data_IF_264220489315
#
_entry.id   IF_264220489315
#
_cell.length_a   1.000
_cell.length_b   1.000
_cell.length_c   1.000
_cell.angle_alpha   90.00
_cell.angle_beta   90.00
_cell.angle_gamma   90.00
#
_symmetry.space_group_name_H-M   'P 1'
#
loop_
_entity.id
_entity.type
_entity.pdbx_description
1 polymer ?
#
# COMPACT_ATOMS: atom_id res chain seq x y z
N UNK A 1 -49.19 45.19 -3.13
CA UNK A 1 -48.47 44.96 -4.22
C UNK A 1 -47.82 43.76 -3.43
N UNK A 2 -47.84 42.52 -3.48
CA UNK A 2 -47.45 41.41 -2.40
C UNK A 2 -46.56 40.53 -3.15
N UNK A 3 -45.03 40.88 -3.65
CA UNK A 3 -44.57 39.90 -4.16
C UNK A 3 -43.99 38.17 -3.35
N UNK A 4 -45.04 37.58 -4.21
CA UNK A 4 -44.67 36.03 -3.72
C UNK A 4 -43.72 35.74 -4.25
N UNK A 5 -41.92 35.32 -3.49
CA UNK A 5 -40.75 34.56 -4.06
C UNK A 5 -41.26 32.96 -3.73
N UNK A 6 -41.14 32.74 -5.48
CA UNK A 6 -40.74 31.25 -5.06
C UNK A 6 -39.83 30.36 -5.14
N UNK A 7 -39.81 29.95 -4.02
CA UNK A 7 -38.18 29.12 -3.93
C UNK A 7 -38.41 27.98 -4.76
N UNK A 8 -37.99 27.78 -5.58
CA UNK A 8 -37.91 26.19 -6.38
C UNK A 8 -36.58 25.57 -6.09
N UNK A 9 -36.96 24.23 -5.17
CA UNK A 9 -35.70 23.59 -4.40
C UNK A 9 -35.31 23.06 -5.66
N UNK A 10 -33.84 23.29 -5.76
CA UNK A 10 -33.11 22.45 -6.70
C UNK A 10 -32.49 21.13 -6.13
N UNK A 11 -33.24 20.10 -6.22
CA UNK A 11 -33.07 18.56 -6.04
C UNK A 11 -31.83 18.46 -6.62
N UNK A 12 -30.59 18.86 -6.50
CA UNK A 12 -29.31 17.98 -6.63
C UNK A 12 -29.46 16.20 -6.60
N UNK A 13 -30.25 15.95 -7.74
CA UNK A 13 -29.77 14.52 -8.05
C UNK A 13 -28.47 13.80 -7.89
N UNK A 14 -27.82 13.10 -6.94
CA UNK A 14 -26.23 12.63 -7.07
C UNK A 14 -27.07 11.45 -8.00
N UNK A 15 -26.15 11.62 -9.02
CA UNK A 15 -26.32 10.01 -9.64
C UNK A 15 -25.58 8.92 -8.81
N UNK A 16 -25.80 8.86 -8.23
CA UNK A 16 -24.83 7.59 -7.64
C UNK A 16 -24.82 6.19 -8.20
N UNK A 17 -23.52 5.84 -8.77
CA UNK A 17 -23.57 4.44 -9.67
C UNK A 17 -24.01 3.50 -8.81
N UNK A 18 -25.05 2.42 -9.18
CA UNK A 18 -25.33 1.39 -8.79
C UNK A 18 -24.26 0.28 -8.98
N UNK A 19 -24.25 -0.63 -7.51
CA UNK A 19 -23.28 -1.88 -7.33
C UNK A 19 -22.89 -2.46 -8.30
N UNK A 20 -24.40 -3.05 -9.39
CA UNK A 20 -24.00 -3.48 -10.50
C UNK A 20 -23.16 -2.98 -11.39
N UNK A 21 -23.27 -1.29 -11.69
CA UNK A 21 -22.43 -0.46 -12.61
C UNK A 21 -21.08 0.16 -12.28
N UNK A 22 -20.97 -0.59 -10.95
CA UNK A 22 -19.77 -0.34 -9.99
C UNK A 22 -18.69 -2.00 -10.30
N UNK A 23 -19.26 -3.04 -10.79
CA UNK A 23 -18.70 -4.24 -10.49
C UNK A 23 -18.76 -4.80 -11.90
N UNK A 24 -20.02 -4.81 -12.81
CA UNK A 24 -20.15 -5.13 -13.78
C UNK A 24 -20.03 -4.61 -14.73
N UNK A 25 -19.65 -5.19 -16.21
CA UNK A 25 -19.21 -4.34 -17.51
C UNK A 25 -19.51 -5.18 -18.42
N UNK A 26 -19.70 -4.70 -19.60
CA UNK A 26 -20.56 -5.40 -20.70
C UNK A 26 -19.60 -5.74 -21.88
N UNK A 27 -18.63 -4.97 -21.86
CA UNK A 27 -17.41 -5.13 -23.00
C UNK A 27 -16.05 -5.11 -22.38
N UNK A 28 -15.12 -5.86 -22.91
CA UNK A 28 -13.84 -6.04 -22.33
C UNK A 28 -12.99 -5.02 -22.36
N UNK A 29 -13.53 -4.30 -23.52
CA UNK A 29 -12.31 -2.52 -23.36
C UNK A 29 -12.72 -1.50 -21.83
N UNK A 30 -14.00 -2.01 -21.46
CA UNK A 30 -14.27 -1.27 -19.86
C UNK A 30 -13.53 -2.05 -18.88
N UNK A 31 -12.48 -3.38 -18.87
CA UNK A 31 -12.26 -4.17 -18.32
C UNK A 31 -10.52 -3.54 -17.94
N UNK A 32 -10.06 -3.20 -18.82
CA UNK A 32 -8.74 -2.99 -18.99
C UNK A 32 -8.45 -1.26 -18.73
N UNK A 33 -8.02 -1.08 -17.73
CA UNK A 33 -8.00 0.45 -17.36
C UNK A 33 -6.54 0.61 -18.17
N UNK A 34 -6.80 1.70 -19.35
CA UNK A 34 -5.75 2.37 -20.17
C UNK A 34 -4.51 2.84 -19.00
N UNK A 35 -3.16 2.13 -18.99
CA UNK A 35 -2.12 2.51 -18.37
C UNK A 35 -1.76 4.13 -18.59
N UNK A 36 -2.30 4.99 -17.58
CA UNK A 36 -1.97 6.23 -17.34
C UNK A 36 -0.44 6.85 -17.13
N UNK A 37 0.36 6.61 -18.22
CA UNK A 37 1.48 7.18 -17.68
C UNK A 37 1.55 8.22 -16.47
N UNK A 38 2.58 8.14 -15.46
CA UNK A 38 2.57 9.12 -14.57
C UNK A 38 3.26 10.25 -14.50
N UNK A 39 3.03 11.31 -15.20
CA UNK A 39 4.38 12.06 -14.81
C UNK A 39 5.30 12.23 -13.61
N UNK A 40 6.10 12.52 -13.73
CA UNK A 40 7.51 12.63 -12.96
C UNK A 40 6.70 13.77 -11.74
N UNK A 41 6.60 14.10 -9.94
CA UNK A 41 6.57 15.08 -9.75
C UNK A 41 8.11 16.04 -9.89
N UNK A 42 7.82 17.08 -9.78
CA UNK A 42 9.10 18.22 -9.59
C UNK A 42 9.45 18.38 -8.09
N UNK A 43 10.55 19.11 -7.74
CA UNK A 43 10.53 19.25 -6.39
C UNK A 43 9.57 20.43 -5.49
N UNK A 44 9.20 21.02 -6.54
CA UNK A 44 8.43 22.18 -5.93
C UNK A 44 6.92 21.43 -5.46
N UNK A 45 6.27 20.76 -6.63
CA UNK A 45 5.55 19.98 -6.44
C UNK A 45 5.19 18.95 -4.63
N UNK A 46 6.36 17.84 -4.57
CA UNK A 46 6.52 17.36 -3.35
C UNK A 46 6.62 18.31 -2.38
N UNK A 47 7.18 19.05 -2.52
CA UNK A 47 7.60 20.09 -1.40
C UNK A 47 6.44 20.86 -0.76
N UNK A 48 5.48 21.12 -1.73
CA UNK A 48 3.93 22.12 -1.56
C UNK A 48 3.25 20.45 -1.47
N UNK A 49 3.05 19.79 -1.65
CA UNK A 49 2.39 18.59 -1.27
C UNK A 49 2.88 17.57 -0.44
N UNK A 50 3.88 17.64 0.16
CA UNK A 50 4.30 17.11 1.35
C UNK A 50 3.57 16.75 2.60
N UNK A 51 3.61 15.62 3.40
CA UNK A 51 2.81 15.26 4.43
C UNK A 51 2.99 16.50 4.99
N UNK A 52 2.05 17.44 6.67
CA UNK A 52 2.23 18.26 7.39
C UNK A 52 3.33 18.29 8.40
N UNK A 53 3.18 16.90 8.90
CA UNK A 53 4.10 16.10 9.99
C UNK A 53 5.45 16.29 9.15
N UNK A 54 5.93 16.11 8.10
CA UNK A 54 6.97 16.09 7.57
C UNK A 54 7.74 17.32 7.27
N UNK A 55 8.87 17.63 7.90
CA UNK A 55 10.30 18.70 7.69
C UNK A 55 10.97 17.98 7.03
N UNK A 56 11.40 18.61 5.67
CA UNK A 56 12.69 18.60 4.91
C UNK A 56 13.56 19.78 4.93
N UNK A 57 14.67 19.29 5.47
CA UNK A 57 15.81 20.52 5.62
C UNK A 57 16.79 19.72 4.58
N UNK A 58 17.66 20.98 4.11
CA UNK A 58 18.88 20.35 3.36
C UNK A 58 20.45 20.40 4.16
N UNK A 59 20.77 19.18 3.94
CA UNK A 59 22.43 19.05 4.62
C UNK A 59 23.08 19.73 3.66
N UNK A 60 24.71 20.25 4.45
CA UNK A 60 25.59 20.77 4.29
C UNK A 60 26.86 20.18 3.38
N UNK A 61 26.55 18.89 4.39
CA UNK A 61 27.55 17.74 3.77
C UNK A 61 26.04 16.03 3.92
N UNK A 62 26.23 15.64 2.77
CA UNK A 62 25.50 14.52 2.69
C UNK A 62 25.95 13.25 1.62
N UNK A 63 25.89 12.39 1.93
CA UNK A 63 25.75 10.78 1.17
C UNK A 63 24.73 11.15 0.25
N UNK A 64 24.95 11.00 -1.34
CA UNK A 64 24.63 11.78 -2.73
C UNK A 64 23.80 10.08 -2.53
N UNK A 65 22.68 10.26 -3.35
CA UNK A 65 21.50 9.01 -3.93
C UNK A 65 23.02 8.19 -4.73
N UNK A 66 23.56 8.47 -5.76
CA UNK A 66 24.09 7.65 -6.35
C UNK A 66 25.19 6.89 -5.73
N UNK A 67 25.94 7.62 -4.41
CA UNK A 67 26.41 7.02 -3.95
C UNK A 67 26.07 5.76 -3.02
N UNK A 68 24.87 5.88 -2.46
CA UNK A 68 24.32 5.14 -1.67
C UNK A 68 23.48 3.94 -2.30
N UNK A 69 23.07 4.36 -2.96
CA UNK A 69 22.49 3.10 -4.31
C UNK A 69 23.59 2.02 -4.66
N UNK A 70 24.21 2.45 -5.34
CA UNK A 70 25.28 2.05 -5.80
C UNK A 70 26.03 0.52 -4.84
N UNK A 71 26.04 1.29 -3.02
CA UNK A 71 26.11 -0.19 -2.52
C UNK A 71 25.28 -1.32 -2.75
N UNK A 72 24.52 -1.02 -2.82
CA UNK A 72 22.59 -1.95 -3.16
C UNK A 72 23.23 -2.79 -4.47
N UNK A 73 23.60 -2.32 -5.12
CA UNK A 73 24.21 -2.55 -6.40
C UNK A 73 25.23 -3.47 -7.27
N UNK A 74 26.66 -2.73 -6.16
CA UNK A 74 27.57 -3.68 -6.51
C UNK A 74 28.23 -4.84 -5.73
N UNK A 75 27.75 -5.95 -5.81
CA UNK A 75 28.22 -7.36 -5.90
C UNK A 75 29.04 -7.53 -6.69
N UNK A 76 30.52 -7.17 -6.57
CA UNK A 76 31.25 -7.89 -7.57
C UNK A 76 31.17 -9.65 -7.56
N UNK A 77 31.05 -10.32 -5.83
CA UNK A 77 30.68 -11.91 -6.59
C UNK A 77 29.38 -12.77 -5.44
N UNK A 78 28.97 -13.50 -5.60
CA UNK A 78 27.74 -14.37 -4.98
C UNK A 78 27.66 -14.45 -3.53
N UNK A 79 29.29 -14.55 -3.13
CA UNK A 79 29.62 -15.22 -1.98
C UNK A 79 29.61 -13.55 -1.29
N UNK A 80 30.27 -12.32 -1.69
CA UNK A 80 30.39 -10.85 -1.32
C UNK A 80 28.45 -10.79 -0.61
N UNK A 81 27.95 -10.89 -1.14
CA UNK A 81 26.60 -10.84 -1.22
C UNK A 81 25.72 -11.56 0.04
N UNK A 82 26.30 -13.21 0.07
CA UNK A 82 25.74 -14.20 0.69
C UNK A 82 26.29 -13.08 2.30
N UNK A 83 27.97 -12.73 2.35
CA UNK A 83 28.13 -12.56 3.46
C UNK A 83 27.59 -11.17 4.23
N UNK A 84 27.12 -10.43 3.72
CA UNK A 84 26.48 -8.85 3.59
C UNK A 84 24.83 -9.81 4.35
N UNK A 85 24.41 -10.34 3.37
CA UNK A 85 22.65 -10.82 3.90
C UNK A 85 23.31 -11.12 4.79
N UNK A 86 24.09 -12.43 5.30
CA UNK A 86 24.61 -12.96 6.76
C UNK A 86 24.61 -12.27 7.45
N UNK A 87 25.38 -10.93 7.85
CA UNK A 87 25.55 -10.05 8.57
C UNK A 87 24.10 -9.60 9.18
N UNK A 88 23.57 -8.50 8.02
CA UNK A 88 22.30 -8.32 8.03
C UNK A 88 21.51 -8.67 8.76
N UNK A 89 20.87 -10.00 8.52
CA UNK A 89 20.13 -11.25 8.99
C UNK A 89 20.72 -11.03 10.64
N UNK A 90 21.78 -11.17 10.76
CA UNK A 90 22.27 -11.21 12.36
C UNK A 90 21.90 -10.14 12.93
N UNK A 91 22.00 -8.98 12.60
CA UNK A 91 22.30 -7.68 12.63
C UNK A 91 20.95 -7.32 13.56
N UNK A 92 19.35 -7.46 12.90
CA UNK A 92 18.50 -7.33 12.65
C UNK A 92 17.46 -8.67 13.03
N UNK A 93 18.19 -9.81 13.47
CA UNK A 93 17.66 -10.69 13.70
C UNK A 93 15.95 -10.37 15.21
N UNK A 94 16.44 -9.43 15.84
CA UNK A 94 15.82 -9.07 16.44
C UNK A 94 14.65 -8.68 16.33
N UNK A 95 14.38 -7.86 15.58
CA UNK A 95 13.13 -7.59 14.92
C UNK A 95 12.69 -8.38 13.99
N UNK A 96 13.40 -9.18 13.02
CA UNK A 96 12.63 -10.41 12.45
C UNK A 96 11.71 -10.97 13.13
N UNK A 97 12.33 -11.79 14.40
CA UNK A 97 11.78 -12.63 15.57
C UNK A 97 10.55 -11.52 16.00
N UNK A 98 10.51 -10.31 16.67
CA UNK A 98 9.45 -9.83 16.80
C UNK A 98 8.19 -9.79 16.00
N UNK A 99 8.73 -9.30 14.83
CA UNK A 99 7.38 -8.70 13.75
C UNK A 99 7.56 -9.99 12.52
N UNK A 100 7.93 -11.17 12.58
CA UNK A 100 7.90 -12.30 11.97
C UNK A 100 7.97 -12.18 10.37
N UNK A 101 9.18 -11.50 9.89
CA UNK A 101 9.97 -10.89 9.10
C UNK A 101 9.31 -10.55 7.65
N UNK A 102 8.28 -9.53 9.12
CA UNK A 102 7.73 -8.37 7.52
C UNK A 102 7.91 -7.40 7.43
N UNK A 103 9.26 -7.04 7.62
CA UNK A 103 10.30 -5.84 7.88
C UNK A 103 11.74 -6.26 7.04
N UNK A 104 12.00 -5.46 6.15
CA UNK A 104 13.17 -5.48 5.58
C UNK A 104 13.93 -4.04 6.46
N UNK A 105 15.11 -4.67 7.83
CA UNK A 105 15.50 -3.24 8.40
C UNK A 105 16.69 -3.07 7.52
N UNK A 106 17.10 -1.47 8.38
CA UNK A 106 18.18 -1.10 7.53
C UNK A 106 18.96 -0.59 8.37
N UNK A 107 18.37 0.21 9.59
CA UNK A 107 19.03 0.92 10.88
C UNK A 107 18.60 0.66 12.23
N UNK A 108 19.22 0.45 13.32
CA UNK A 108 18.92 0.77 14.62
C UNK A 108 19.35 1.66 15.24
N UNK A 109 18.43 1.84 16.42
CA UNK A 109 19.16 2.77 17.67
C UNK A 109 18.97 2.64 19.09
N UNK A 110 19.45 2.39 20.46
CA UNK A 110 19.09 1.76 20.83
C UNK A 110 19.19 3.65 22.24
N UNK A 111 17.77 3.87 22.74
CA UNK A 111 17.41 4.82 23.42
C UNK A 111 16.73 4.69 24.53
N UNK A 112 18.35 4.72 25.70
CA UNK A 112 17.10 4.01 27.29
C UNK A 112 17.06 2.85 27.08
N UNK A 113 16.04 1.93 27.43
CA UNK A 113 15.08 0.65 27.32
C UNK A 113 14.14 0.62 26.05
N UNK A 114 14.98 1.58 24.93
CA UNK A 114 13.47 1.18 23.76
C UNK A 114 14.56 0.73 22.81
N UNK A 115 14.70 -0.47 22.09
CA UNK A 115 15.37 -0.18 20.50
C UNK A 115 14.65 -0.14 19.68
N UNK A 116 15.48 0.80 18.76
CA UNK A 116 14.22 1.72 17.61
C UNK A 116 14.67 0.66 16.26
N UNK A 117 14.19 0.95 15.26
CA UNK A 117 14.76 -0.18 13.80
C UNK A 117 13.68 1.29 13.13
N UNK A 118 14.91 1.32 11.84
CA UNK A 118 14.61 1.67 10.51
C UNK A 118 14.06 0.60 9.68
N UNK A 119 12.42 -0.08 8.89
CA UNK A 119 12.05 -0.72 8.04
C UNK A 119 11.10 -0.02 7.33
N UNK A 120 11.20 -1.47 6.31
CA UNK A 120 10.26 -1.50 5.48
C UNK A 120 9.43 -2.11 4.46
N UNK A 121 8.28 -2.42 4.29
CA UNK A 121 7.81 -3.33 3.90
C UNK A 121 7.41 -2.82 2.39
N UNK A 122 6.32 -3.67 1.69
CA UNK A 122 5.52 -3.25 0.61
C UNK A 122 4.85 -1.77 0.44
N UNK A 123 4.38 -1.63 1.68
CA UNK A 123 3.37 -0.38 1.58
C UNK A 123 4.75 1.07 1.96
N UNK A 124 5.60 0.61 2.74
CA UNK A 124 6.33 1.88 2.33
C UNK A 124 7.68 1.49 4.10
N UNK A 125 7.90 2.79 4.84
CA UNK A 125 8.93 3.08 6.17
C UNK A 125 8.19 2.96 6.60
N UNK A 126 8.25 2.15 7.52
CA UNK A 126 8.06 2.06 9.27
C UNK A 126 9.40 2.20 10.09
N UNK A 127 8.54 3.34 11.95
CA UNK A 127 9.62 3.13 12.92
C UNK A 127 8.91 1.95 13.33
N UNK A 128 10.14 1.08 13.68
CA UNK A 128 10.11 0.11 14.42
C UNK A 128 10.62 0.12 15.97
N UNK A 129 10.01 -0.47 16.91
CA UNK A 129 10.35 0.04 18.55
C UNK A 129 10.37 -1.55 19.05
N UNK A 130 10.92 -1.82 19.80
CA UNK A 130 10.82 -2.92 20.81
C UNK A 130 11.24 -2.57 22.04
N UNK A 131 10.31 -2.81 23.02
CA UNK A 131 10.64 -1.43 24.32
C UNK A 131 10.08 -3.04 25.44
N UNK A 132 10.60 -4.03 26.13
CA UNK A 132 10.38 -4.77 27.07
C UNK A 132 9.96 -6.07 26.94
N UNK A 133 10.14 -6.62 25.61
CA UNK A 133 9.80 -7.23 24.99
C UNK A 133 8.27 -6.90 24.49
N UNK A 134 8.31 -6.04 23.92
CA UNK A 134 6.45 -5.26 23.43
C UNK A 134 7.55 -4.97 21.92
N UNK A 135 6.86 -5.07 21.01
CA UNK A 135 6.98 -4.74 19.68
C UNK A 135 5.91 -3.98 19.16
N UNK A 136 5.78 -2.55 18.57
CA UNK A 136 5.05 -2.08 18.06
C UNK A 136 6.05 -1.24 16.96
N UNK A 137 4.78 -1.54 15.39
CA UNK A 137 5.40 -0.70 14.29
C UNK A 137 4.70 0.81 13.63
N UNK A 138 5.31 1.58 13.30
CA UNK A 138 4.91 2.85 13.23
C UNK A 138 4.84 3.53 12.14
N UNK A 139 3.99 3.30 11.05
CA UNK A 139 4.09 3.72 9.45
C UNK A 139 4.18 4.89 9.01
N UNK A 140 5.65 5.77 8.35
CA UNK A 140 5.72 6.81 8.17
C UNK A 140 5.26 7.68 7.46
N UNK A 141 4.38 7.27 6.31
CA UNK A 141 4.26 7.62 4.90
C UNK A 141 4.77 8.38 4.29
N UNK A 142 5.67 7.74 3.58
CA UNK A 142 6.66 8.31 3.16
C UNK A 142 6.41 7.10 1.79
N UNK A 143 6.17 8.07 0.65
CA UNK A 143 5.81 7.05 -0.50
C UNK A 143 7.74 6.91 -1.26
N UNK A 144 7.78 5.72 -1.40
CA UNK A 144 8.93 5.28 -2.03
C UNK A 144 9.31 6.10 -3.73
N UNK A 145 7.91 6.53 -4.18
CA UNK A 145 7.95 7.39 -5.35
C UNK A 145 8.44 8.84 -5.10
N UNK A 146 8.85 9.46 -4.08
CA UNK A 146 9.06 10.51 -3.90
C UNK A 146 10.35 10.79 -2.74
N UNK A 147 10.30 9.98 -1.77
CA UNK A 147 11.72 9.73 -1.04
C UNK A 147 12.14 8.63 -1.02
N UNK A 148 13.65 8.96 -1.52
CA UNK A 148 14.56 7.62 -1.19
C UNK A 148 15.39 7.88 0.47
N UNK A 149 15.18 7.04 0.89
CA UNK A 149 16.11 7.18 2.24
C UNK A 149 17.27 6.30 1.95
N UNK A 150 18.28 6.95 2.74
CA UNK A 150 19.92 6.35 2.80
C UNK A 150 19.86 5.17 3.63
N UNK A 151 20.89 3.93 3.18
CA UNK A 151 21.05 2.83 3.65
C UNK A 151 22.09 3.08 4.70
N UNK A 152 22.60 4.26 4.55
CA UNK A 152 24.37 5.01 4.99
C UNK A 152 23.91 6.09 5.60
N UNK A 153 24.01 6.48 6.89
CA UNK A 153 23.77 7.84 7.14
C UNK A 153 24.48 8.48 8.33
N UNK A 154 25.13 9.55 8.35
CA UNK A 154 25.73 10.20 9.22
C UNK A 154 25.19 10.81 10.48
N UNK A 155 23.83 11.13 10.62
CA UNK A 155 23.52 11.59 11.71
C UNK A 155 22.70 10.18 12.59
N UNK A 156 22.72 10.51 13.84
CA UNK A 156 21.97 9.42 14.49
C UNK A 156 20.39 9.41 14.15
N UNK A 157 19.59 8.27 13.60
CA UNK A 157 18.29 8.19 13.50
C UNK A 157 17.36 8.49 14.16
N UNK A 158 17.51 8.65 15.67
CA UNK A 158 16.59 9.41 16.62
C UNK A 158 17.19 10.84 17.55
N UNK A 159 17.16 11.77 17.43
CA UNK A 159 17.61 13.07 18.02
C UNK A 159 16.49 13.85 18.33
N UNK A 160 17.03 14.53 19.38
CA UNK A 160 15.98 15.81 20.19
C UNK A 160 14.63 15.14 20.03
N UNK A 161 13.93 13.90 20.29
CA UNK A 161 12.74 13.68 19.96
C UNK A 161 12.24 13.65 18.44
N UNK A 162 13.19 13.79 17.69
CA UNK A 162 12.72 13.52 15.73
C UNK A 162 13.18 12.28 15.80
N UNK A 163 12.53 11.06 14.51
CA UNK A 163 13.05 10.53 14.05
C UNK A 163 13.60 11.58 12.50
N UNK A 164 15.06 11.41 12.61
CA UNK A 164 15.55 11.48 11.48
C UNK A 164 16.25 10.90 10.15
N UNK A 165 16.13 11.23 9.37
CA UNK A 165 16.42 10.42 8.25
C UNK A 165 17.08 10.80 6.75
N UNK A 166 18.01 10.52 6.61
CA UNK A 166 19.11 11.56 5.06
C UNK A 166 18.60 10.66 3.99
N UNK A 167 18.85 11.29 3.21
CA UNK A 167 18.01 10.99 1.52
C UNK A 167 17.83 11.95 0.95
N UNK A 168 16.99 11.84 -0.44
CA UNK A 168 17.35 12.56 -1.59
C UNK A 168 15.74 12.26 -1.81
N UNK A 169 14.81 13.35 -2.90
CA UNK A 169 13.80 13.75 -3.34
C UNK A 169 14.13 12.78 -4.85
N UNK A 170 13.42 11.89 -5.22
CA UNK A 170 13.33 10.94 -6.43
C UNK A 170 12.15 11.12 -7.24
N UNK A 171 12.59 10.22 -8.34
CA UNK A 171 10.96 10.35 -9.39
C UNK A 171 11.54 8.56 -9.81
N UNK A 172 10.18 8.10 -10.15
CA UNK A 172 10.40 6.38 -10.35
C UNK A 172 10.49 6.87 -11.93
N UNK A 173 11.63 6.06 -12.28
CA UNK A 173 11.80 5.69 -13.81
C UNK A 173 11.70 4.37 -14.41
N UNK A 174 10.09 4.04 -15.30
CA UNK A 174 9.91 3.05 -15.56
C UNK A 174 11.30 2.49 -16.70
N UNK A 175 11.45 1.31 -16.30
CA UNK A 175 12.63 0.65 -16.97
C UNK A 175 12.05 -0.30 -18.50
N UNK A 176 12.56 0.35 -19.46
CA UNK A 176 11.79 0.09 -20.92
C UNK A 176 11.58 -1.66 -20.79
N UNK A 177 10.74 -2.41 -21.28
CA UNK A 177 10.93 -3.84 -21.43
C UNK A 177 11.00 -5.06 -20.68
N UNK A 178 10.88 -3.79 -19.12
CA UNK A 178 11.24 -4.58 -17.87
C UNK A 178 9.50 -4.73 -16.92
N UNK A 179 8.51 -5.11 -17.24
CA UNK A 179 7.23 -4.34 -16.81
C UNK A 179 7.45 -5.18 -15.42
N UNK A 180 6.83 -3.95 -14.10
CA UNK A 180 7.09 -4.17 -12.52
C UNK A 180 8.61 -3.80 -11.95
N UNK A 181 9.43 -3.80 -12.92
CA UNK A 181 11.44 -2.86 -12.55
C UNK A 181 10.36 -1.70 -12.87
N UNK A 182 11.09 -0.97 -11.44
CA UNK A 182 10.93 0.66 -11.47
C UNK A 182 12.43 0.91 -10.76
N UNK A 183 12.88 1.85 -11.56
CA UNK A 183 13.95 2.41 -11.14
C UNK A 183 14.27 3.95 -10.43
N UNK A 184 14.84 3.89 -9.56
CA UNK A 184 14.96 5.42 -9.91
C UNK A 184 16.03 6.45 -9.96
N UNK A 185 15.68 8.23 -9.47
CA UNK A 185 16.38 8.62 -10.08
C UNK A 185 16.61 9.68 -9.44
N UNK A 186 17.18 10.53 -8.81
CA UNK A 186 17.48 11.58 -7.73
C UNK A 186 17.15 13.03 -8.34
N UNK A 187 15.91 13.46 -8.20
CA UNK A 187 15.73 14.84 -8.51
C UNK A 187 16.33 16.05 -7.67
N UNK A 188 16.67 15.74 -6.07
CA UNK A 188 17.64 16.32 -5.44
C UNK A 188 17.84 15.99 -4.32
N UNK A 189 19.40 15.62 -4.01
CA UNK A 189 20.10 14.89 -3.04
C UNK A 189 20.04 15.81 -1.84
N UNK A 190 20.79 15.38 -0.48
CA UNK A 190 21.30 16.33 0.41
C UNK A 190 19.88 16.60 1.46
N UNK A 191 18.63 15.66 1.45
CA UNK A 191 17.71 16.07 2.57
C UNK A 191 17.63 15.56 3.43
N UNK A 192 17.52 15.62 4.51
CA UNK A 192 17.08 15.75 5.99
C UNK A 192 15.70 15.26 6.17
N UNK A 193 14.48 14.01 6.48
CA UNK A 193 13.60 13.70 6.55
C UNK A 193 13.12 13.66 7.97
N UNK A 194 12.68 14.96 8.84
CA UNK A 194 12.02 14.66 10.18
C UNK A 194 11.17 14.73 10.79
N UNK A 195 10.46 14.00 11.47
CA UNK A 195 9.03 13.01 11.80
C UNK A 195 9.25 13.21 13.37
N UNK A 196 8.59 14.21 14.24
CA UNK A 196 8.23 14.14 15.71
C UNK A 196 7.98 12.55 15.75
N UNK A 197 8.40 12.48 17.03
CA UNK A 197 8.07 10.74 17.20
C UNK A 197 6.68 10.79 18.06
N UNK A 198 6.62 11.62 18.77
CA UNK A 198 5.28 11.42 19.36
C UNK A 198 4.17 11.98 18.54
N UNK A 199 4.20 12.51 17.16
CA UNK A 199 3.29 12.75 16.37
C UNK A 199 3.24 11.43 15.33
N UNK A 200 4.21 10.69 15.41
CA UNK A 200 4.73 9.50 14.66
C UNK A 200 3.65 8.27 15.39
N UNK A 201 4.00 8.60 16.54
CA UNK A 201 3.91 7.24 17.43
C UNK A 201 1.87 7.28 18.03
N UNK A 202 1.54 8.52 17.69
CA UNK A 202 -0.21 8.67 17.68
C UNK A 202 -1.03 7.46 16.98
N UNK A 203 -1.63 7.32 17.69
CA UNK A 203 -3.20 6.16 17.74
C UNK A 203 -3.74 6.57 18.77
N UNK A 204 -4.92 7.52 18.06
CA UNK A 204 -6.26 8.12 18.81
C UNK A 204 -7.18 7.19 19.10
N UNK A 205 -7.33 6.12 18.73
CA UNK A 205 -8.25 5.41 19.02
C UNK A 205 -7.88 4.27 19.54
N UNK A 206 -6.52 3.82 19.89
CA UNK A 206 -6.09 2.44 20.16
C UNK A 206 -5.86 1.69 20.01
N UNK A 207 -5.86 1.32 18.80
CA UNK A 207 -6.37 0.21 18.05
C UNK A 207 -4.99 -0.94 17.71
N UNK A 208 -3.90 -0.30 17.30
CA UNK A 208 -2.47 -0.67 17.04
C UNK A 208 -1.95 -0.21 15.63
N UNK A 209 -2.78 0.37 14.89
CA UNK A 209 -2.23 1.51 13.80
C UNK A 209 -1.96 2.85 14.46
N UNK A 210 -1.31 3.64 13.57
CA UNK A 210 -0.88 5.05 14.13
C UNK A 210 -2.01 5.60 12.99
N UNK A 211 -2.38 6.92 13.42
CA UNK A 211 -3.36 7.99 12.87
C UNK A 211 -2.46 8.04 11.19
N UNK A 212 -0.91 8.23 10.97
CA UNK A 212 -0.62 8.04 9.29
C UNK A 212 -0.87 7.27 9.17
N UNK A 213 -0.89 5.74 9.33
CA UNK A 213 -1.41 4.53 8.66
C UNK A 213 -2.44 4.60 8.21
N UNK A 214 -3.82 4.85 8.91
CA UNK A 214 -5.14 5.10 8.57
C UNK A 214 -5.61 6.05 8.15
N UNK A 215 -5.05 7.01 8.05
CA UNK A 215 -4.99 9.02 6.98
C UNK A 215 -4.72 8.11 5.89
N UNK A 216 -3.68 7.18 5.85
CA UNK A 216 -2.70 6.90 4.55
C UNK A 216 -3.51 5.99 3.70
N UNK A 217 -4.04 4.96 4.34
CA UNK A 217 -5.07 4.17 3.65
C UNK A 217 -6.30 3.70 4.05
N UNK A 218 -7.53 5.26 4.13
CA UNK A 218 -8.43 5.47 4.56
C UNK A 218 -9.03 4.79 5.72
N UNK A 219 -8.69 4.25 6.96
CA UNK A 219 -9.27 3.67 7.80
C UNK A 219 -9.42 5.21 8.71
N UNK A 220 -10.43 4.96 9.81
CA UNK A 220 -11.04 5.97 10.41
C UNK A 220 -10.05 6.11 12.19
N UNK A 221 -9.08 6.91 11.89
CA UNK A 221 -8.45 6.94 13.36
C UNK A 221 -8.72 8.08 14.39
N UNK A 222 -10.66 7.97 14.81
CA UNK A 222 -10.98 8.25 15.28
C UNK A 222 -11.97 7.06 16.10
N UNK A 223 -12.20 5.83 15.04
CA UNK A 223 -12.79 4.35 15.34
C UNK A 223 -11.75 3.07 15.22
N UNK A 224 -11.71 2.71 16.19
CA UNK A 224 -10.86 1.25 16.39
C UNK A 224 -11.22 0.08 15.18
N UNK A 225 -12.36 -0.11 14.69
CA UNK A 225 -13.38 -0.87 14.02
C UNK A 225 -14.03 0.67 13.03
N UNK A 226 -12.99 0.76 11.83
CA UNK A 226 -13.52 1.47 10.90
C UNK A 226 -14.87 1.18 10.09
N UNK A 227 -15.26 -0.43 9.78
CA UNK A 227 -16.31 -0.82 8.88
C UNK A 227 -17.33 -0.55 9.94
N UNK A 228 -17.39 -1.03 11.25
CA UNK A 228 -18.20 -1.28 12.07
C UNK A 228 -18.55 -2.61 12.01
N UNK A 229 -18.29 -4.04 11.62
CA UNK A 229 -18.29 -5.17 12.00
C UNK A 229 -18.09 -6.15 13.22
N UNK A 230 -17.46 -5.19 14.01
CA UNK A 230 -17.00 -5.64 15.70
C UNK A 230 -16.06 -6.27 15.86
N UNK A 231 -15.18 -6.67 14.48
CA UNK A 231 -13.39 -7.04 14.97
C UNK A 231 -12.47 -5.34 14.96
N UNK A 232 -11.68 -5.15 15.47
CA UNK A 232 -10.51 -3.70 15.72
C UNK A 232 -9.76 -4.01 14.51
N UNK A 233 -9.94 -3.29 13.78
CA UNK A 233 -9.02 -3.14 12.48
C UNK A 233 -7.38 -3.64 12.31
N UNK A 234 -6.55 -3.46 13.53
CA UNK A 234 -5.49 -4.12 13.31
C UNK A 234 -5.85 -6.18 13.57
N UNK A 235 -6.60 -6.83 14.12
CA UNK A 235 -7.10 -7.89 13.64
C UNK A 235 -8.01 -7.67 12.99
N UNK A 236 -8.42 -7.34 11.99
CA UNK A 236 -9.18 -7.47 10.96
C UNK A 236 -8.52 -8.02 9.71
N UNK A 237 -9.24 -8.63 8.82
CA UNK A 237 -8.69 -9.00 7.49
C UNK A 237 -8.96 -8.03 6.60
N UNK A 238 -10.22 -7.67 6.73
CA UNK A 238 -10.51 -6.73 5.68
C UNK A 238 -11.12 -5.19 6.37
N UNK A 239 -10.01 -4.64 6.88
CA UNK A 239 -10.49 -3.41 8.00
C UNK A 239 -10.95 -2.59 7.40
N UNK A 240 -11.77 -2.17 6.35
CA UNK A 240 -12.62 -1.11 5.54
C UNK A 240 -13.75 -1.67 4.66
N UNK A 241 -14.34 -2.08 5.16
CA UNK A 241 -15.22 -3.11 4.18
C UNK A 241 -16.03 -4.59 5.04
N UNK A 242 -16.80 -4.63 5.41
CA UNK A 242 -18.02 -5.45 6.06
C UNK A 242 -17.82 -7.00 5.24
N UNK A 243 -17.43 -7.83 5.65
CA UNK A 243 -17.50 -9.29 4.68
C UNK A 243 -18.86 -9.19 4.40
N UNK A 244 -19.07 -10.09 2.75
CA UNK A 244 -20.38 -10.01 2.91
C UNK A 244 -20.86 -11.88 2.05
N UNK A 245 -21.84 -11.83 1.82
CA UNK A 245 -21.84 -13.50 1.05
C UNK A 245 -22.89 -13.23 -0.26
N UNK A 246 -22.41 -12.42 -1.39
CA UNK A 246 -22.81 -12.61 -2.50
C UNK A 246 -22.41 -13.35 -3.39
N UNK A 247 -22.91 -14.13 -4.25
CA UNK A 247 -22.01 -14.93 -5.62
C UNK A 247 -20.86 -14.94 -6.19
N UNK A 248 -21.11 -12.95 -6.25
CA UNK A 248 -19.97 -12.13 -7.04
C UNK A 248 -18.89 -11.69 -6.31
N UNK A 249 -19.19 -11.86 -4.50
CA UNK A 249 -18.04 -11.61 -3.34
C UNK A 249 -16.97 -12.80 -3.49
N UNK A 250 -18.05 -14.29 -3.71
CA UNK A 250 -17.36 -15.69 -3.70
C UNK A 250 -16.49 -15.76 -5.08
N UNK A 251 -16.77 -15.63 -5.99
CA UNK A 251 -16.21 -15.43 -7.12
C UNK A 251 -14.81 -14.26 -6.82
N UNK A 252 -14.98 -13.43 -6.43
CA UNK A 252 -13.08 -12.44 -5.94
C UNK A 252 -12.38 -13.41 -5.14
N UNK A 253 -12.92 -14.00 -4.07
CA UNK A 253 -12.89 -15.12 -3.13
C UNK A 253 -11.63 -16.19 -3.62
N UNK A 254 -12.27 -16.54 -4.69
CA UNK A 254 -11.31 -17.96 -5.42
C UNK A 254 -10.54 -17.35 -6.61
N UNK A 255 -10.30 -15.67 -6.93
CA UNK A 255 -9.11 -14.85 -7.23
C UNK A 255 -7.85 -14.80 -6.63
N UNK A 256 -8.27 -14.82 -4.80
CA UNK A 256 -7.35 -14.41 -3.89
C UNK A 256 -5.94 -15.39 -3.93
N UNK A 257 -4.71 -14.67 -3.80
CA UNK A 257 -3.71 -15.42 -3.12
C UNK A 257 -3.93 -16.80 -2.15
N UNK A 258 -3.91 -18.03 -2.01
CA UNK A 258 -4.14 -19.24 -1.35
C UNK A 258 -2.67 -19.14 -0.55
N UNK A 259 -3.04 -19.06 0.69
CA UNK A 259 -2.16 -19.39 1.84
C UNK A 259 -1.84 -20.34 2.74
N UNK A 260 -2.49 -21.48 2.10
CA UNK A 260 -2.91 -23.25 2.51
C UNK A 260 -2.58 -23.39 4.23
N UNK A 261 -2.18 -23.60 4.23
CA UNK A 261 -1.97 -24.04 6.20
C UNK A 261 -0.62 -22.80 7.21
N UNK A 262 -0.97 -21.02 6.25
CA UNK A 262 0.03 -20.54 7.29
C UNK A 262 -1.26 -19.67 7.56
N UNK A 263 -0.55 -19.14 9.23
CA UNK A 263 -1.64 -18.23 10.18
C UNK A 263 -1.00 -17.06 9.83
N UNK A 264 -1.99 -16.25 8.72
CA UNK A 264 -1.39 -14.92 8.16
C UNK A 264 -2.31 -14.07 9.45
N UNK A 265 -2.87 -14.59 10.27
CA UNK A 265 -3.46 -13.65 11.26
C UNK A 265 -2.08 -12.71 12.18
N UNK A 266 -1.18 -13.45 11.80
CA UNK A 266 0.12 -13.26 13.08
C UNK A 266 0.94 -11.66 12.48
N UNK A 267 0.41 -12.01 10.81
CA UNK A 267 1.03 -10.54 9.86
C UNK A 267 0.03 -9.59 9.68
N UNK A 268 0.48 -8.76 10.68
CA UNK A 268 -0.63 -7.67 11.10
C UNK A 268 -0.01 -5.87 10.24
N UNK A 269 0.95 -5.66 9.58
CA UNK A 269 1.73 -5.35 8.95
C UNK A 269 1.97 -5.50 7.44
N UNK A 270 1.34 -7.02 7.02
CA UNK A 270 1.52 -7.15 5.85
C UNK A 270 0.03 -7.24 5.08
N UNK A 271 -0.12 -6.53 3.62
CA UNK A 271 -1.41 -6.49 3.17
C UNK A 271 -1.63 -6.62 2.01
N UNK A 272 -2.10 -7.43 0.99
CA UNK A 272 -2.60 -6.97 -0.37
C UNK A 272 -3.53 -5.73 -0.37
N UNK A 273 -3.08 -5.40 -1.56
CA UNK A 273 -3.61 -3.96 -1.43
C UNK A 273 -4.06 -3.58 -3.50
N UNK A 274 -5.08 -3.16 -3.47
CA UNK A 274 -6.42 -3.50 -4.62
C UNK A 274 -6.97 -2.28 -4.80
N UNK A 275 -6.85 -1.97 -5.94
CA UNK A 275 -7.53 -0.67 -6.55
C UNK A 275 -8.83 -0.97 -7.26
N UNK A 276 -9.59 -0.86 -6.58
CA UNK A 276 -11.47 -0.59 -6.85
C UNK A 276 -12.35 0.03 -6.97
N UNK A 277 -13.31 -0.02 -7.05
CA UNK A 277 -14.97 0.94 -6.45
C UNK A 277 -15.89 -0.13 -6.82
N UNK A 278 -15.12 -1.37 -7.54
CA UNK A 278 -16.49 -2.38 -7.14
C UNK A 278 -16.72 -3.19 -5.49
N UNK A 279 -18.04 -3.07 -4.64
CA UNK A 279 -18.26 -3.52 -3.65
C UNK A 279 -19.10 -4.81 -3.47
N UNK A 280 -18.48 -5.83 -4.36
CA UNK A 280 -18.40 -6.98 -4.51
C UNK A 280 -17.38 -7.51 -3.95
N UNK A 281 -15.98 -6.88 -4.13
CA UNK A 281 -14.59 -6.69 -4.63
C UNK A 281 -14.36 -6.32 -2.89
N UNK A 282 -15.09 -5.21 -2.30
CA UNK A 282 -14.69 -4.51 -1.08
C UNK A 282 -15.73 -5.99 -0.25
N UNK A 283 -16.33 -6.71 -0.33
CA UNK A 283 -16.80 -7.40 1.13
C UNK A 283 -16.77 -9.12 0.60
N UNK A 284 -15.03 -9.12 0.43
CA UNK A 284 -14.62 -10.56 0.47
C UNK A 284 -13.96 -10.56 2.26
N UNK A 285 -14.27 -11.87 2.38
CA UNK A 285 -13.37 -12.48 3.48
C UNK A 285 -12.16 -13.43 3.47
N UNK A 286 -10.76 -12.16 3.43
CA UNK A 286 -9.29 -13.06 2.57
C UNK A 286 -9.05 -13.36 3.69
N UNK A 287 -7.69 -14.12 3.29
CA UNK A 287 -6.69 -15.17 3.90
C UNK A 287 -6.08 -14.26 4.33
N UNK A 288 -5.40 -13.34 4.30
CA UNK A 288 -4.45 -12.24 4.20
C UNK A 288 -4.93 -10.59 4.04
N UNK A 289 -4.67 -9.81 5.05
CA UNK A 289 -5.06 -8.29 5.47
C UNK A 289 -5.30 -7.94 3.67
N UNK A 290 -6.04 -7.22 3.50
CA UNK A 290 -6.41 -6.27 2.37
C UNK A 290 -6.52 -5.16 2.47
N UNK A 291 -6.25 -4.03 1.87
CA UNK A 291 -6.70 -2.95 1.69
C UNK A 291 -7.49 -2.26 0.33
N UNK A 292 -7.78 -1.37 0.32
CA UNK A 292 -8.96 -0.94 -0.91
C UNK A 292 -8.63 0.03 -1.35
N UNK A 293 -7.96 0.78 -2.79
CA UNK A 293 -7.87 1.83 -2.96
C UNK A 293 -8.84 2.29 -3.67
N UNK A 294 -9.50 3.69 -3.96
CA UNK A 294 -10.59 3.77 -4.77
C UNK A 294 -9.82 4.00 -6.47
N UNK A 295 -10.54 3.48 -7.46
CA UNK A 295 -10.01 3.95 -9.29
C UNK A 295 -10.21 5.34 -9.48
N UNK A 296 -11.43 6.27 -9.07
CA UNK A 296 -10.70 7.66 -9.02
C UNK A 296 -9.67 8.18 -8.28
N UNK A 297 -8.83 9.00 -8.55
CA UNK A 297 -7.66 10.01 -8.25
C UNK A 297 -8.07 10.55 -7.43
N UNK A 298 -9.00 11.14 -7.61
CA UNK A 298 -10.18 12.17 -7.13
C UNK A 298 -10.40 11.51 -5.37
N UNK A 299 -10.39 10.39 -5.49
CA UNK A 299 -11.18 9.92 -4.18
C UNK A 299 -9.80 9.19 -3.52
N UNK A 300 -9.08 9.42 -3.75
CA UNK A 300 -7.52 8.30 -2.98
C UNK A 300 -7.14 9.58 -1.95
N UNK A 301 -6.73 8.82 -1.02
CA UNK A 301 -5.84 9.72 0.13
C UNK A 301 -4.43 10.17 -0.56
N UNK A 302 -3.52 11.12 -0.39
CA UNK A 302 -2.49 11.89 -0.44
C UNK A 302 -1.53 10.69 -0.85
N UNK A 303 -1.17 9.82 -0.01
CA UNK A 303 -0.28 8.61 0.24
C UNK A 303 -0.52 7.70 -0.92
N UNK A 304 -1.97 7.10 -1.30
CA UNK A 304 -2.23 6.19 -2.13
C UNK A 304 -2.38 7.11 -3.35
N UNK A 305 -2.17 8.19 -3.62
CA UNK A 305 -2.27 8.70 -4.76
C UNK A 305 -0.65 8.86 -5.57
N UNK A 306 0.17 9.01 -4.60
CA UNK A 306 1.11 9.19 -4.70
C UNK A 306 2.24 8.21 -4.80
N UNK A 307 1.64 6.97 -4.36
CA UNK A 307 2.56 5.42 -4.24
C UNK A 307 1.86 4.30 -5.31
N UNK A 308 2.77 3.15 -5.53
CA UNK A 308 2.19 2.31 -6.43
C UNK A 308 2.75 0.79 -5.96
N UNK A 309 1.64 1.18 -4.50
CA UNK A 309 1.82 0.12 -3.72
C UNK A 309 0.91 -1.82 -3.92
N UNK A 310 -0.19 -1.61 -5.76
CA UNK A 310 -0.44 -2.64 -5.87
C UNK A 310 0.17 -3.42 -6.59
N UNK A 311 0.22 -5.00 -6.33
CA UNK A 311 1.13 -5.62 -7.29
C UNK A 311 -0.23 -6.56 -8.29
N UNK A 312 -1.11 -6.74 -7.67
CA UNK A 312 -2.48 -7.42 -9.07
C UNK A 312 -3.27 -6.56 -8.93
N UNK A 313 -4.13 -7.18 -9.99
CA UNK A 313 -5.16 -6.14 -10.42
C UNK A 313 -6.39 -7.77 -10.55
N UNK A 314 -7.29 -6.94 -9.92
CA UNK A 314 -8.33 -8.08 -10.51
C UNK A 314 -9.45 -7.14 -10.79
N UNK A 315 -9.84 -7.46 -12.43
CA UNK A 315 -10.97 -6.42 -12.89
C UNK A 315 -12.35 -6.68 -12.36
N UNK A 316 -12.96 -6.04 -13.06
CA UNK A 316 -14.24 -5.65 -12.96
C UNK A 316 -14.79 -6.99 -13.56
N UNK A 317 -16.35 -7.26 -13.42
CA UNK A 317 -16.76 -8.53 -13.92
C UNK A 317 -17.32 -8.50 -15.33
N UNK A 318 -17.25 -9.56 -16.18
CA UNK A 318 -17.48 -8.73 -17.47
C UNK A 318 -18.69 -9.86 -18.02
N UNK A 319 -19.89 -9.39 -18.59
CA UNK A 319 -21.14 -10.19 -18.62
C UNK A 319 -21.01 -10.95 -19.97
N UNK A 320 -21.52 -12.00 -20.45
CA UNK A 320 -21.40 -12.85 -21.58
C UNK A 320 -23.27 -12.45 -22.17
N UNK A 321 -22.69 -11.48 -23.13
CA UNK A 321 -24.25 -11.08 -24.24
C UNK A 321 -25.27 -12.19 -24.76
N UNK A 322 -24.44 -13.02 -24.65
CA UNK A 322 -24.62 -14.74 -25.27
C UNK A 322 -25.17 -15.60 -24.26
N UNK A 323 -24.67 -15.96 -23.25
CA UNK A 323 -24.97 -16.98 -22.04
C UNK A 323 -24.98 -16.26 -20.68
N UNK A 324 -26.06 -15.79 -20.24
CA UNK A 324 -26.29 -15.07 -18.71
C UNK A 324 -25.68 -15.86 -17.51
N UNK A 325 -25.12 -17.08 -17.71
CA UNK A 325 -24.84 -17.74 -16.59
C UNK A 325 -22.88 -17.51 -17.08
N UNK A 326 -22.78 -17.56 -18.03
CA UNK A 326 -21.31 -17.31 -18.17
C UNK A 326 -20.47 -15.62 -18.07
N UNK A 327 -19.82 -15.92 -17.16
CA UNK A 327 -19.18 -14.39 -16.88
C UNK A 327 -17.38 -14.49 -16.99
N UNK A 328 -16.83 -13.15 -17.23
CA UNK A 328 -15.51 -13.41 -18.00
C UNK A 328 -14.89 -12.52 -16.53
N UNK A 329 -14.00 -12.73 -16.27
CA UNK A 329 -13.19 -11.92 -15.11
C UNK A 329 -11.39 -12.35 -15.53
N UNK A 330 -10.47 -10.96 -15.06
CA UNK A 330 -9.08 -10.97 -15.62
C UNK A 330 -8.82 -11.07 -14.21
N UNK A 331 -7.18 -11.16 -13.95
CA UNK A 331 -6.29 -11.36 -12.66
C UNK A 331 -4.63 -10.85 -13.75
N UNK A 332 -4.24 -10.25 -13.40
CA UNK A 332 -2.85 -9.87 -13.48
C UNK A 332 -1.95 -9.55 -12.33
N UNK A 333 -0.81 -9.51 -12.34
CA UNK A 333 0.00 -9.10 -11.44
C UNK A 333 1.35 -8.73 -12.66
N UNK A 334 2.64 -8.66 -12.29
CA UNK A 334 4.35 -7.89 -12.32
C UNK A 334 4.63 -8.94 -13.79
N UNK A 335 4.03 -10.49 -13.67
CA UNK A 335 4.89 -10.75 -14.55
C UNK A 335 3.73 -12.37 -15.14
N UNK A 336 2.62 -12.08 -14.91
CA UNK A 336 1.69 -12.88 -15.49
C UNK A 336 0.00 -11.85 -15.97
N UNK A 337 -0.81 -12.40 -16.80
CA UNK A 337 -2.06 -12.01 -16.79
C UNK A 337 -2.85 -13.31 -17.22
N UNK A 338 -3.97 -13.53 -16.67
CA UNK A 338 -5.06 -14.58 -16.61
C UNK A 338 -6.02 -14.24 -16.96
N UNK A 339 -6.78 -14.66 -18.56
CA UNK A 339 -8.01 -14.15 -18.58
C UNK A 339 -9.10 -16.09 -17.95
N UNK A 340 -10.28 -15.26 -17.55
CA UNK A 340 -11.12 -16.75 -16.52
C UNK A 340 -12.21 -16.67 -17.50
N UNK A 341 -13.38 -17.60 -17.56
CA UNK A 341 -14.34 -17.58 -17.65
C UNK A 341 -14.73 -18.43 -16.15
N UNK A 342 -15.81 -17.87 -16.02
CA UNK A 342 -16.63 -18.07 -14.75
C UNK A 342 -17.81 -18.62 -15.09
N UNK A 343 -18.25 -20.08 -14.43
CA UNK A 343 -19.94 -20.48 -14.59
C UNK A 343 -20.52 -20.85 -13.01
N UNK A 344 -21.65 -20.34 -12.86
CA UNK A 344 -21.83 -20.17 -11.71
C UNK A 344 -23.68 -21.67 -11.47
N UNK A 345 -22.83 -22.56 -11.30
CA UNK A 345 -24.29 -23.84 -11.00
C UNK A 345 -23.72 -24.29 -10.21
N UNK A 346 -24.93 -24.99 -9.85
CA UNK A 346 -25.22 -25.57 -8.03
C UNK A 346 -24.50 -24.69 -6.43
N UNK A 347 -24.82 -23.51 -7.08
CA UNK A 347 -24.49 -22.86 -6.17
C UNK A 347 -22.87 -22.33 -5.96
N UNK A 348 -22.13 -22.93 -6.83
CA UNK A 348 -20.51 -22.60 -6.75
C UNK A 348 -20.19 -22.32 -8.28
N UNK A 349 -19.21 -21.40 -7.87
CA UNK A 349 -18.63 -21.21 -9.39
C UNK A 349 -17.28 -22.15 -9.55
N UNK A 350 -17.43 -22.41 -11.09
CA UNK A 350 -16.66 -23.27 -11.51
C UNK A 350 -15.77 -21.72 -12.63
N UNK A 351 -14.41 -21.88 -12.43
CA UNK A 351 -13.57 -21.27 -13.34
C UNK A 351 -12.75 -22.29 -14.03
N UNK A 352 -12.55 -21.11 -15.44
CA UNK A 352 -11.69 -21.97 -16.35
C UNK A 352 -10.70 -20.56 -16.94
N UNK A 353 -9.46 -21.33 -17.24
CA UNK A 353 -8.29 -20.04 -17.67
C UNK A 353 -8.98 -20.38 -19.27
N UNK A 354 -9.15 -19.25 -19.69
CA UNK A 354 -9.55 -19.36 -21.25
C UNK A 354 -8.93 -18.58 -22.12
N UNK A 355 -7.55 -17.83 -21.25
CA UNK A 355 -6.40 -17.05 -22.48
C UNK A 355 -5.77 -16.59 -21.17
N UNK A 356 -4.24 -16.10 -21.30
CA UNK A 356 -3.55 -15.76 -20.47
C UNK A 356 -1.94 -15.43 -21.46
N UNK A 357 -1.13 -14.57 -20.25
CA UNK A 357 0.62 -14.81 -20.56
C UNK A 357 1.32 -14.68 -19.63
N UNK A 358 2.28 -15.22 -19.27
CA UNK A 358 3.88 -15.35 -18.86
C UNK A 358 4.76 -14.57 -19.24
N UNK A 359 5.56 -13.26 -18.43
CA UNK A 359 6.72 -12.48 -19.28
C UNK A 359 7.65 -13.04 -18.49
#
# INVERSE_FOLDING_TARGET
MKIIYFALPFLFFSCSQSVEQRCLVNNRKDVINDYEEQKSYTVNQILNEKPEYLEIVNLKKYRSFKKDSAVSHSYESSKESEDIFSRQEKEFKIFSDHFSDQFLCYSQQQIGNILYGLGRNRLGFWLLSIENGKANAHFLGLSFSHYYINEIQENPMIRDGFLQLEGSLVKIIKVAGLPGYDDYSAIEDGKLFRINIERLKKDTDGDGYNDIFEKSFGLNPENKDTDGDGINDFEDMNPMFKSGNNKFTQLYELLLPGYGNANMKRLQYTFEVYKTDCDYFHQINPELRVLFMPESKGKQTYYTRMTDVTDETISKIQKNNKDPKVFYIYKSGNSFGNDYSAEYENGKWKLTIVGGYVV
#
